data_IF_215271265075
#
_entry.id   IF_215271265075
#
_cell.length_a   1.000
_cell.length_b   1.000
_cell.length_c   1.000
_cell.angle_alpha   90.00
_cell.angle_beta   90.00
_cell.angle_gamma   90.00
#
_symmetry.space_group_name_H-M   'P 1'
#
loop_
_entity.id
_entity.type
_entity.pdbx_description
1 polymer ?
#
# COMPACT_ATOMS: atom_id res chain seq x y z
N UNK A 1 27.58 9.44 -14.28
CA UNK A 1 26.89 8.40 -12.99
C UNK A 1 25.67 9.20 -12.68
N UNK A 2 24.38 8.53 -12.92
CA UNK A 2 22.54 8.93 -12.52
C UNK A 2 22.69 8.46 -11.34
N UNK A 3 22.66 9.33 -10.43
CA UNK A 3 21.94 9.40 -8.75
C UNK A 3 20.79 8.85 -8.64
N UNK A 4 20.21 7.29 -8.96
CA UNK A 4 19.23 6.74 -8.08
C UNK A 4 18.73 7.44 -7.08
N UNK A 5 17.87 8.21 -6.90
CA UNK A 5 17.06 9.04 -6.29
C UNK A 5 16.57 8.01 -5.14
N UNK A 6 17.15 8.02 -4.21
CA UNK A 6 16.98 7.62 -3.09
C UNK A 6 15.41 7.41 -3.06
N UNK A 7 14.78 7.14 -2.89
CA UNK A 7 13.43 6.59 -2.49
C UNK A 7 13.20 6.87 -0.78
N UNK A 8 12.99 8.39 -0.65
CA UNK A 8 12.54 8.27 0.69
C UNK A 8 11.20 7.68 1.13
N UNK A 9 11.29 6.72 1.90
CA UNK A 9 10.41 6.12 2.23
C UNK A 9 9.09 6.77 2.83
N UNK A 10 8.18 6.99 1.47
CA UNK A 10 6.81 7.86 1.70
C UNK A 10 5.87 6.82 2.67
N UNK A 11 5.84 8.01 3.81
CA UNK A 11 4.54 7.74 4.55
C UNK A 11 3.60 7.27 4.06
N UNK A 12 2.71 6.17 4.99
CA UNK A 12 1.41 6.72 5.05
C UNK A 12 0.37 7.33 5.35
N UNK A 13 -0.69 7.80 4.72
CA UNK A 13 -1.47 8.88 4.79
C UNK A 13 -2.70 8.64 5.64
N UNK A 14 -3.10 8.96 6.56
CA UNK A 14 -4.53 8.62 7.23
C UNK A 14 -5.58 7.83 6.03
N UNK A 15 -5.96 9.16 5.40
CA UNK A 15 -6.63 8.56 4.31
C UNK A 15 -6.61 7.16 3.39
N UNK A 16 -5.16 7.37 2.90
CA UNK A 16 -4.75 6.08 2.49
C UNK A 16 -4.46 4.84 3.05
N UNK A 17 -4.97 4.81 4.51
CA UNK A 17 -4.48 3.60 5.75
C UNK A 17 -6.26 3.70 5.75
N UNK A 18 -7.07 3.86 5.49
CA UNK A 18 -8.10 4.18 5.70
C UNK A 18 -8.72 2.93 4.22
N UNK A 19 -8.32 3.80 3.30
CA UNK A 19 -9.07 2.51 1.54
C UNK A 19 -7.80 1.62 1.54
N UNK A 20 -6.76 1.20 2.43
CA UNK A 20 -6.15 0.15 2.50
C UNK A 20 -7.20 -0.53 3.45
N UNK A 21 -7.14 -0.41 4.63
CA UNK A 21 -8.11 -1.60 5.15
C UNK A 21 -9.48 -1.59 4.78
N UNK A 22 -10.25 -0.74 4.08
CA UNK A 22 -11.33 -0.85 3.19
C UNK A 22 -11.18 -1.98 2.33
N UNK A 23 -10.12 -1.66 1.20
CA UNK A 23 -9.65 -2.66 0.17
C UNK A 23 -9.63 -3.99 0.71
N UNK A 24 -8.62 -4.58 1.99
CA UNK A 24 -8.65 -5.77 2.44
C UNK A 24 -9.82 -6.15 3.05
N UNK A 25 -10.61 -5.40 4.02
CA UNK A 25 -11.92 -6.08 3.80
C UNK A 25 -13.05 -6.43 2.44
N UNK A 26 -13.08 -5.53 1.64
CA UNK A 26 -13.93 -5.87 0.29
C UNK A 26 -12.82 -7.31 -0.38
N UNK A 27 -12.20 -7.09 -0.97
CA UNK A 27 -11.45 -8.07 -1.52
C UNK A 27 -10.02 -9.15 -1.11
N UNK A 28 -10.02 -9.12 0.41
CA UNK A 28 -9.20 -10.00 1.39
C UNK A 28 -7.81 -10.05 1.14
N UNK A 29 -7.06 -9.81 2.66
CA UNK A 29 -5.65 -10.10 2.59
C UNK A 29 -5.28 -11.01 1.54
N UNK A 30 -4.19 -11.06 0.59
CA UNK A 30 -3.53 -11.34 -0.39
C UNK A 30 -3.90 -10.95 -1.52
N UNK A 31 -5.00 -10.21 -1.76
CA UNK A 31 -5.32 -9.88 -3.31
C UNK A 31 -5.00 -8.56 -3.52
N UNK A 32 -3.28 -8.21 -3.56
CA UNK A 32 -3.05 -7.24 -3.32
C UNK A 32 -2.64 -6.64 -4.80
N UNK A 33 -2.98 -6.73 -6.20
CA UNK A 33 -2.67 -6.35 -7.10
C UNK A 33 -4.30 -5.84 -7.37
N UNK A 34 -5.30 -6.48 -6.73
CA UNK A 34 -6.70 -5.98 -7.49
C UNK A 34 -7.00 -4.43 -6.33
N UNK A 35 -6.70 -4.87 -5.53
CA UNK A 35 -6.63 -3.75 -4.18
C UNK A 35 -5.75 -2.29 -4.69
N UNK A 36 -4.76 -2.26 -5.62
CA UNK A 36 -4.22 -0.85 -6.34
C UNK A 36 -4.97 -0.12 -7.27
N UNK A 37 -6.04 -0.79 -7.72
CA UNK A 37 -7.73 0.17 -8.37
C UNK A 37 -8.28 1.03 -6.79
N UNK A 38 -8.32 0.36 -6.11
CA UNK A 38 -9.12 0.63 -4.66
C UNK A 38 -8.57 2.32 -4.09
N UNK A 39 -9.69 3.28 -4.04
CA UNK A 39 -8.96 4.64 -3.65
C UNK A 39 -8.12 5.01 -3.77
N UNK A 40 -7.24 5.66 -2.65
CA UNK A 40 -5.71 6.32 -2.83
C UNK A 40 -5.14 5.77 -3.16
N UNK A 41 -4.95 4.42 -3.43
CA UNK A 41 -3.62 2.82 -3.54
C UNK A 41 -3.09 3.25 -4.96
N UNK A 42 -3.52 3.97 -5.66
CA UNK A 42 -3.04 3.89 -7.00
C UNK A 42 -1.37 4.35 -7.13
N UNK A 43 -0.92 5.21 -6.23
CA UNK A 43 0.34 5.04 -6.30
C UNK A 43 1.33 4.34 -4.95
N UNK A 44 0.71 3.73 -4.77
CA UNK A 44 1.57 2.34 -4.59
C UNK A 44 1.93 1.11 -5.64
N UNK A 45 2.56 0.26 -4.72
CA UNK A 45 2.65 -1.12 -5.29
C UNK A 45 1.80 -2.05 -4.50
N UNK A 46 2.13 -3.46 -5.23
CA UNK A 46 1.39 -4.67 -4.41
C UNK A 46 2.27 -4.99 -3.13
N UNK A 47 3.46 -5.07 -3.10
CA UNK A 47 4.42 -5.08 -2.46
C UNK A 47 4.79 -4.32 -1.13
N UNK A 48 4.09 -2.80 -1.41
CA UNK A 48 4.11 -1.83 -0.15
C UNK A 48 2.46 -2.23 0.50
N UNK A 49 1.47 -2.63 -0.21
CA UNK A 49 0.31 -3.07 0.58
C UNK A 49 0.80 -4.38 1.35
N UNK A 50 1.18 -5.47 1.02
CA UNK A 50 1.36 -6.66 1.65
C UNK A 50 2.82 -6.29 2.49
N UNK A 51 3.53 -5.41 2.21
CA UNK A 51 4.15 -4.97 3.95
C UNK A 51 3.78 -4.32 4.75
N UNK A 52 2.96 -3.21 4.43
CA UNK A 52 1.53 -2.63 5.24
C UNK A 52 1.18 -3.50 6.18
N UNK A 53 0.38 -4.29 5.58
CA UNK A 53 -0.29 -5.47 6.32
C UNK A 53 0.77 -6.06 7.30
N UNK A 54 1.37 -6.86 6.76
CA UNK A 54 2.47 -7.23 7.76
C UNK A 54 3.08 -6.72 8.57
N UNK A 55 3.24 -5.16 8.97
CA UNK A 55 3.46 -4.60 9.71
C UNK A 55 2.54 -3.87 10.81
N UNK A 56 1.03 -3.58 10.07
CA UNK A 56 0.11 -3.85 10.66
C UNK A 56 -0.47 -5.35 11.91
N UNK A 57 -0.41 -6.32 11.54
CA UNK A 57 -0.40 -7.54 11.97
C UNK A 57 0.47 -8.19 13.18
N UNK A 58 1.39 -6.92 13.46
CA UNK A 58 2.94 -6.86 14.59
C UNK A 58 2.54 -5.88 15.73
#
# INVERSE_FOLDING_TARGET
PKKLKKHSRRKWELREELDFLEAVELYGAGNWQKMLGHGCLTNRTAVNLKDKWRNILK
#
